data_IF_924184737106
#
_entry.id   IF_924184737106
#
_cell.length_a   1.000
_cell.length_b   1.000
_cell.length_c   1.000
_cell.angle_alpha   90.00
_cell.angle_beta   90.00
_cell.angle_gamma   90.00
#
_symmetry.space_group_name_H-M   'P 1'
#
loop_
_entity.id
_entity.type
_entity.pdbx_description
1 polymer ?
#
# COMPACT_ATOMS: atom_id res chain seq x y z
N UNK A 1 -31.89 31.00 26.47
CA UNK A 1 -31.15 30.65 25.55
C UNK A 1 -30.05 30.05 26.11
N UNK A 2 -30.04 28.39 25.95
CA UNK A 2 -29.43 27.32 26.91
C UNK A 2 -27.71 27.33 26.19
N UNK A 3 -26.84 27.23 27.03
CA UNK A 3 -25.63 26.77 26.67
C UNK A 3 -25.15 25.27 25.72
N UNK A 4 -26.58 23.92 26.25
CA UNK A 4 -26.74 22.91 25.90
C UNK A 4 -26.04 22.68 24.32
N UNK A 5 -26.26 23.75 23.56
CA UNK A 5 -26.37 23.16 21.72
C UNK A 5 -24.99 23.21 21.54
N UNK A 6 -24.19 24.59 21.91
CA UNK A 6 -22.71 24.43 21.74
C UNK A 6 -21.88 23.16 22.12
N UNK A 7 -22.33 22.38 23.17
CA UNK A 7 -22.08 21.65 23.80
C UNK A 7 -22.00 20.07 22.99
N UNK A 8 -22.97 20.21 22.31
CA UNK A 8 -23.46 19.33 21.18
C UNK A 8 -22.50 19.12 20.05
N UNK A 9 -22.50 20.22 19.25
CA UNK A 9 -21.47 20.43 17.85
C UNK A 9 -20.09 20.53 18.42
N UNK A 10 -19.54 20.78 19.62
CA UNK A 10 -18.25 20.49 19.98
C UNK A 10 -18.30 18.50 20.33
N UNK A 11 -18.44 18.18 20.75
CA UNK A 11 -18.61 16.65 20.72
C UNK A 11 -18.95 15.77 19.51
N UNK A 12 -19.24 16.29 18.05
CA UNK A 12 -19.07 15.82 17.25
C UNK A 12 -18.12 16.01 16.18
N UNK A 13 -17.30 17.28 16.61
CA UNK A 13 -15.86 17.03 15.85
C UNK A 13 -14.76 16.41 16.19
N UNK A 14 -14.85 16.20 17.73
CA UNK A 14 -13.99 15.27 17.88
C UNK A 14 -14.04 13.52 17.59
N UNK A 15 -15.19 13.20 16.92
CA UNK A 15 -15.21 12.19 16.60
C UNK A 15 -15.17 11.37 15.55
N UNK A 16 -14.05 12.27 14.76
CA UNK A 16 -13.49 11.98 13.19
C UNK A 16 -11.82 11.65 13.64
N UNK A 17 -11.82 10.98 14.44
CA UNK A 17 -10.30 9.82 14.39
C UNK A 17 -9.95 9.40 12.53
N UNK A 18 -8.78 9.22 12.73
CA UNK A 18 -8.83 8.68 11.31
C UNK A 18 -9.30 7.19 11.43
N UNK A 19 -10.10 7.00 10.73
CA UNK A 19 -10.70 5.73 10.14
C UNK A 19 -9.47 4.77 10.03
N UNK A 20 -9.22 4.01 10.80
CA UNK A 20 -8.07 2.81 10.64
C UNK A 20 -8.20 2.54 9.09
N UNK A 21 -7.63 3.14 8.05
CA UNK A 21 -7.19 2.62 6.43
C UNK A 21 -6.68 1.17 6.84
N UNK A 22 -7.37 0.37 6.51
CA UNK A 22 -7.14 -1.24 6.65
C UNK A 22 -5.78 -1.04 6.57
N UNK A 23 -5.08 -0.95 5.56
CA UNK A 23 -3.91 -1.52 5.11
C UNK A 23 -2.78 0.12 5.32
N UNK A 24 -1.94 -0.27 5.98
CA UNK A 24 -0.88 1.04 6.02
C UNK A 24 0.50 0.51 4.94
N UNK A 25 0.70 2.28 4.33
CA UNK A 25 2.45 1.45 3.11
C UNK A 25 2.92 2.84 3.75
N UNK A 26 4.22 3.02 4.23
CA UNK A 26 4.96 3.66 4.33
C UNK A 26 6.32 3.72 3.42
N UNK A 27 7.09 4.67 2.98
CA UNK A 27 6.80 6.16 3.40
C UNK A 27 5.67 6.70 2.45
N UNK A 28 4.85 7.46 2.82
CA UNK A 28 3.65 7.82 1.87
C UNK A 28 4.45 8.62 0.95
N UNK A 29 5.33 9.66 1.27
CA UNK A 29 6.05 10.13 -0.33
C UNK A 29 7.62 9.91 0.18
N UNK A 30 8.25 9.40 -1.10
CA UNK A 30 9.43 9.64 -1.19
C UNK A 30 10.09 9.96 -2.59
N UNK A 31 10.96 10.64 -2.21
CA UNK A 31 12.00 11.53 -3.56
C UNK A 31 13.28 10.58 -3.23
N UNK A 32 14.00 10.24 -4.37
CA UNK A 32 15.38 9.68 -4.76
C UNK A 32 15.61 10.33 -6.05
N UNK A 33 17.47 10.28 -5.61
CA UNK A 33 17.84 10.49 -6.89
C UNK A 33 18.08 8.81 -7.65
N UNK A 34 18.22 8.85 -8.75
CA UNK A 34 19.14 7.77 -9.89
C UNK A 34 19.89 6.93 -9.23
N UNK A 35 19.68 6.10 -9.40
CA UNK A 35 20.72 4.75 -8.27
C UNK A 35 20.76 4.77 -7.09
N UNK A 36 19.48 5.47 -6.65
CA UNK A 36 19.58 5.10 -5.06
C UNK A 36 18.47 3.71 -5.01
N UNK A 37 18.93 3.05 -3.59
CA UNK A 37 17.88 2.10 -3.60
C UNK A 37 16.37 2.75 -2.87
N UNK A 38 15.10 2.14 -3.40
CA UNK A 38 13.68 2.60 -2.69
C UNK A 38 13.82 0.99 -2.03
N UNK A 39 12.95 1.37 -0.70
CA UNK A 39 12.33 0.14 -0.35
C UNK A 39 10.78 0.97 0.57
N UNK A 40 9.71 0.05 -0.11
CA UNK A 40 8.39 0.48 0.21
C UNK A 40 7.92 -0.74 1.47
N UNK A 41 7.37 -0.28 2.76
CA UNK A 41 6.73 -1.30 3.05
C UNK A 41 4.78 -1.34 3.01
N UNK A 42 4.67 -2.51 3.51
CA UNK A 42 2.94 -2.53 3.22
C UNK A 42 2.30 -3.39 4.52
N UNK A 43 1.44 -2.69 5.68
CA UNK A 43 1.09 -3.46 6.26
C UNK A 43 -0.37 -4.05 6.30
N UNK A 44 -1.05 -5.28 5.84
CA UNK A 44 -1.96 -5.56 5.37
C UNK A 44 -2.69 -5.39 6.61
N UNK A 45 -4.06 -5.26 6.58
CA UNK A 45 -5.37 -5.47 7.58
C UNK A 45 -5.57 -7.03 8.23
N UNK A 46 -5.22 -6.62 9.24
CA UNK A 46 -5.27 -7.74 10.51
C UNK A 46 -5.75 -9.09 9.48
N UNK A 47 -5.53 -10.23 9.58
CA UNK A 47 -6.55 -11.19 9.17
C UNK A 47 -5.96 -11.62 7.47
N UNK A 48 -5.54 -10.44 6.74
CA UNK A 48 -5.15 -10.71 5.55
C UNK A 48 -3.86 -11.26 5.54
N UNK A 49 -3.89 -12.55 4.29
CA UNK A 49 -2.70 -13.28 3.85
C UNK A 49 -2.27 -12.92 2.49
N UNK A 50 -3.16 -12.26 1.88
CA UNK A 50 -2.74 -11.76 0.14
C UNK A 50 -2.33 -10.29 0.46
N UNK A 51 -1.50 -9.94 0.02
CA UNK A 51 -0.83 -9.06 -0.18
C UNK A 51 0.04 -8.47 -2.07
N UNK A 52 -0.42 -7.53 -2.45
CA UNK A 52 -0.29 -7.36 -3.58
C UNK A 52 0.20 -5.72 -3.78
N UNK A 53 1.67 -5.78 -4.77
CA UNK A 53 2.32 -4.35 -5.07
C UNK A 53 1.56 -4.10 -6.45
N UNK A 54 1.19 -2.73 -6.80
CA UNK A 54 1.01 -2.12 -8.12
C UNK A 54 2.21 -0.78 -8.44
N UNK A 55 2.63 -0.97 -9.68
CA UNK A 55 2.73 0.65 -9.90
C UNK A 55 1.93 0.77 -10.87
N UNK A 56 1.62 2.24 -10.89
CA UNK A 56 0.68 3.33 -11.46
C UNK A 56 1.26 4.44 -11.98
N UNK A 57 2.25 4.71 -13.22
CA UNK A 57 2.99 5.37 -13.68
C UNK A 57 1.27 6.57 -14.36
N UNK A 58 2.10 7.65 -14.80
CA UNK A 58 0.62 8.85 -14.85
C UNK A 58 0.23 8.50 -16.31
N UNK A 59 -0.94 8.11 -16.27
CA UNK A 59 -1.76 8.14 -17.10
C UNK A 59 -1.98 6.53 -17.75
N UNK A 60 -1.63 5.60 -16.61
CA UNK A 60 -1.62 3.84 -17.06
C UNK A 60 -2.80 3.78 -15.91
N UNK A 61 -3.05 2.72 -16.23
CA UNK A 61 -3.81 2.05 -14.88
C UNK A 61 -2.64 1.18 -14.57
N UNK A 62 -3.40 0.99 -12.45
CA UNK A 62 -2.68 -0.35 -12.14
C UNK A 62 -1.51 -1.11 -12.63
N UNK A 63 -0.69 -1.50 -12.77
CA UNK A 63 0.04 -2.73 -13.30
C UNK A 63 0.44 -3.43 -11.76
N UNK A 64 0.45 -4.72 -12.27
CA UNK A 64 0.58 -5.67 -10.72
C UNK A 64 2.59 -5.81 -11.03
N UNK A 65 3.32 -5.80 -9.62
CA UNK A 65 4.51 -5.95 -9.97
C UNK A 65 4.62 -7.45 -9.12
N UNK A 66 4.03 -7.77 -7.72
CA UNK A 66 4.10 -8.49 -7.63
C UNK A 66 2.99 -9.46 -6.71
N UNK A 67 2.31 -10.36 -6.51
CA UNK A 67 1.72 -10.62 -5.19
C UNK A 67 2.03 -12.17 -4.53
N UNK A 68 2.01 -11.57 -3.08
CA UNK A 68 2.21 -12.69 -2.05
C UNK A 68 0.96 -13.40 -1.72
N UNK A 69 1.22 -14.51 -1.50
CA UNK A 69 -0.31 -15.28 -0.56
C UNK A 69 0.69 -16.11 0.63
N UNK A 70 0.14 -16.22 1.56
CA UNK A 70 0.51 -17.05 2.58
C UNK A 70 2.38 -16.89 2.39
N UNK A 71 2.81 -16.29 2.67
CA UNK A 71 3.97 -15.82 2.60
C UNK A 71 4.86 -16.31 1.14
N UNK A 72 4.31 -16.91 0.17
CA UNK A 72 5.11 -17.63 -1.07
C UNK A 72 4.47 -16.49 -2.10
N UNK A 73 5.40 -16.02 -3.02
CA UNK A 73 5.36 -15.52 -4.24
C UNK A 73 4.25 -16.19 -5.26
N UNK A 74 3.20 -15.69 -5.48
CA UNK A 74 2.31 -16.51 -6.76
C UNK A 74 1.97 -16.10 -7.74
N UNK A 75 2.28 -14.61 -7.79
CA UNK A 75 2.43 -13.78 -9.14
C UNK A 75 3.88 -12.87 -9.52
N UNK A 76 4.71 -12.42 -10.50
CA UNK A 76 5.47 -12.00 -10.80
C UNK A 76 5.12 -11.31 -12.25
N UNK A 77 5.00 -9.80 -12.24
CA UNK A 77 4.28 -8.92 -13.22
C UNK A 77 6.12 -8.69 -14.08
N UNK A 78 5.45 -8.15 -15.27
CA UNK A 78 6.66 -7.93 -16.45
C UNK A 78 7.44 -6.66 -15.52
N UNK A 79 8.58 -6.90 -15.04
CA UNK A 79 9.16 -6.05 -14.41
C UNK A 79 10.59 -5.94 -14.38
N UNK A 80 11.61 -5.05 -14.19
CA UNK A 80 12.76 -5.29 -14.47
C UNK A 80 13.49 -6.05 -13.12
N UNK A 81 14.71 -6.66 -13.17
CA UNK A 81 15.00 -7.28 -12.20
C UNK A 81 15.72 -6.98 -10.99
N UNK A 82 15.96 -5.79 -10.93
CA UNK A 82 16.20 -4.77 -9.84
C UNK A 82 14.97 -4.40 -9.03
N UNK A 83 13.71 -5.13 -9.21
CA UNK A 83 12.65 -4.97 -8.30
C UNK A 83 12.66 -6.06 -8.01
N UNK A 84 12.50 -6.40 -6.30
CA UNK A 84 12.32 -7.55 -5.68
C UNK A 84 11.25 -6.86 -4.51
N UNK A 85 10.57 -8.12 -3.95
CA UNK A 85 9.92 -8.41 -2.77
C UNK A 85 9.65 -9.61 -1.77
N UNK A 86 9.11 -9.10 -0.67
CA UNK A 86 8.54 -10.39 -0.14
C UNK A 86 7.86 -9.79 1.05
N UNK A 87 6.84 -11.05 1.43
CA UNK A 87 6.15 -10.79 2.27
C UNK A 87 6.33 -11.72 3.70
N UNK A 88 6.94 -10.89 5.00
CA UNK A 88 7.27 -11.59 6.29
C UNK A 88 6.04 -12.50 6.89
N UNK A 89 6.80 -13.27 8.16
CA UNK A 89 5.75 -13.97 8.68
C UNK A 89 4.90 -13.65 9.71
N UNK A 90 4.54 -12.07 9.78
CA UNK A 90 3.21 -11.54 10.00
C UNK A 90 2.85 -10.65 9.00
N UNK A 91 2.65 -10.87 7.74
CA UNK A 91 2.09 -10.96 6.79
C UNK A 91 1.99 -9.40 6.03
N UNK A 92 3.30 -8.97 6.51
CA UNK A 92 4.18 -7.37 6.33
C UNK A 92 4.47 -7.29 5.04
N UNK A 93 4.77 -6.56 4.33
CA UNK A 93 5.59 -6.74 2.64
C UNK A 93 6.40 -5.63 2.54
N UNK A 94 7.27 -6.15 2.02
CA UNK A 94 8.17 -5.26 2.01
C UNK A 94 8.55 -5.43 -0.11
N UNK A 95 8.24 -3.86 -0.76
CA UNK A 95 8.65 -4.12 -2.18
C UNK A 95 10.32 -3.35 -2.15
N UNK A 96 11.34 -3.47 -2.95
CA UNK A 96 12.41 -3.06 -2.86
C UNK A 96 13.15 -2.45 -4.37
N UNK A 97 13.78 -1.53 -4.43
CA UNK A 97 13.86 -1.12 -6.08
C UNK A 97 15.44 -0.85 -5.85
N UNK A 98 16.44 -2.02 -6.09
CA UNK A 98 17.62 -1.73 -5.93
C UNK A 98 18.64 -0.96 -6.64
N UNK A 99 18.04 -0.12 -7.68
CA UNK A 99 18.93 1.15 -8.42
C UNK A 99 17.83 1.71 -9.44
N UNK A 100 17.18 2.38 -8.63
CA UNK A 100 16.05 3.63 -9.26
C UNK A 100 16.14 4.21 -10.61
N UNK A 101 15.10 4.29 -11.35
CA UNK A 101 15.46 5.11 -12.62
C UNK A 101 14.44 6.42 -13.12
N UNK A 102 14.83 6.92 -13.51
CA UNK A 102 13.52 7.76 -14.17
C UNK A 102 11.88 7.29 -14.59
N UNK A 103 12.16 6.25 -15.43
CA UNK A 103 10.64 5.76 -15.32
C UNK A 103 10.23 4.53 -13.93
N UNK A 104 10.53 4.96 -13.07
CA UNK A 104 10.39 4.36 -11.82
C UNK A 104 9.33 5.32 -11.10
N UNK A 105 9.14 6.81 -11.76
CA UNK A 105 8.69 7.56 -10.99
C UNK A 105 7.15 7.43 -10.92
N UNK A 106 6.45 7.05 -9.98
CA UNK A 106 5.25 6.65 -10.46
C UNK A 106 4.57 6.52 -8.83
N UNK A 107 3.53 6.03 -9.31
CA UNK A 107 2.19 5.76 -7.66
C UNK A 107 2.73 4.22 -7.46
N UNK A 108 3.00 3.89 -6.26
CA UNK A 108 2.73 2.80 -5.48
C UNK A 108 1.75 2.11 -4.79
N UNK A 109 1.25 1.15 -5.12
CA UNK A 109 0.04 0.77 -4.68
C UNK A 109 0.49 -0.83 -3.58
N UNK A 110 -0.28 -0.81 -2.40
CA UNK A 110 -0.28 -1.94 -1.92
C UNK A 110 -2.04 -2.63 -1.65
N UNK A 111 -2.23 -3.25 -1.73
CA UNK A 111 -3.49 -4.20 -1.51
C UNK A 111 -3.67 -5.27 -0.81
N UNK A 112 -4.25 -5.47 0.09
CA UNK A 112 -4.27 -6.60 0.77
C UNK A 112 -5.96 -7.38 0.72
N UNK A 113 -5.77 -8.68 0.86
CA UNK A 113 -7.18 -9.73 1.09
C UNK A 113 -6.95 -10.67 1.75
N UNK A 114 -8.43 -11.38 2.19
CA UNK A 114 -8.35 -12.57 3.19
C UNK A 114 -8.00 -13.65 2.02
N UNK A 115 -7.39 -14.80 2.72
CA UNK A 115 -7.40 -15.86 1.89
C UNK A 115 -9.10 -16.57 1.85
N UNK A 116 -9.39 -15.98 0.26
CA UNK A 116 -10.82 -17.19 -0.35
C UNK A 116 -10.81 -17.60 -1.33
N UNK A 117 -11.28 -18.82 -1.74
CA UNK A 117 -11.09 -19.46 -3.01
C UNK A 117 -12.45 -18.93 -3.14
N UNK A 118 -12.51 -17.76 -4.08
CA UNK A 118 -13.52 -17.53 -5.45
C UNK A 118 -14.36 -16.08 -5.31
N UNK A 119 -13.52 -15.09 -3.87
CA UNK A 119 -14.52 -13.61 -3.53
C UNK A 119 -13.09 -12.89 -3.69
N UNK A 120 -12.99 -12.02 -4.31
CA UNK A 120 -12.15 -10.92 -4.08
C UNK A 120 -12.79 -9.82 -3.48
N UNK A 121 -12.37 -9.48 -2.16
CA UNK A 121 -12.78 -8.09 -1.74
C UNK A 121 -10.91 -7.33 -1.25
N UNK A 122 -10.68 -7.10 -2.66
CA UNK A 122 -9.01 -6.05 -2.57
C UNK A 122 -9.32 -4.58 -2.49
N UNK A 123 -8.53 -4.13 -0.89
CA UNK A 123 -8.71 -2.33 -0.28
C UNK A 123 -7.30 -2.60 -0.91
N UNK A 124 -7.13 -1.39 -2.21
CA UNK A 124 -5.99 -0.66 -2.20
C UNK A 124 -6.02 0.38 -1.20
N UNK A 125 -4.51 1.00 -1.05
CA UNK A 125 -3.92 2.31 -0.92
C UNK A 125 -2.42 2.75 -1.52
N UNK A 126 -2.26 4.04 -1.05
CA UNK A 126 -2.02 4.89 -2.64
C UNK A 126 -0.98 5.75 -1.50
N UNK A 127 0.51 5.59 -2.53
CA UNK A 127 1.31 6.35 -2.02
C UNK A 127 1.98 7.03 -3.48
N UNK A 128 2.66 8.28 -3.26
CA UNK A 128 3.43 9.25 -3.91
C UNK A 128 4.67 8.69 -4.33
N UNK A 129 5.43 8.54 -5.22
CA UNK A 129 6.49 8.93 -5.55
C UNK A 129 6.94 10.21 -6.60
N UNK A 130 7.37 10.81 -6.62
CA UNK A 130 7.99 12.26 -7.14
C UNK A 130 8.76 11.30 -8.07
#
# INVERSE_FOLDING_TARGET
MGPGLLCWALLCLLGAGPVDAGVTQSPTHLIKTRGQQVTLRCSPISGHTSVSWYQQALGQGPQLIFQYYEKEEREKGNFPGRFSGHQFPNYSSELNVNASEMGDSALYLCASSLAQPGRVTDILYINFLP
#
